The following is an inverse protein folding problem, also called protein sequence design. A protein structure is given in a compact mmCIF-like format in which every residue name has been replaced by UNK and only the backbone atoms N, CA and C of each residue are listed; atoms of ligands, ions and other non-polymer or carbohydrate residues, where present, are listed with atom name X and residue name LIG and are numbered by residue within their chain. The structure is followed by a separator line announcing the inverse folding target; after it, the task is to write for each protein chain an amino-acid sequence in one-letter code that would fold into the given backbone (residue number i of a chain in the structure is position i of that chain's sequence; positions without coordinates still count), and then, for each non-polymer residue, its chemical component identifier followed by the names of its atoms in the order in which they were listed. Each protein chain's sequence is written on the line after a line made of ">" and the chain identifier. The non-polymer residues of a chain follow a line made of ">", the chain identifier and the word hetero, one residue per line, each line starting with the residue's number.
data_IF_673668962573
#
_entry.id   IF_673668962573
#
_cell.length_a   1.000
_cell.length_b   1.000
_cell.length_c   1.000
_cell.angle_alpha   90.00
_cell.angle_beta   90.00
_cell.angle_gamma   90.00
#
_symmetry.space_group_name_H-M   'P 1'
#
loop_
_entity.id
_entity.type
_entity.pdbx_description
1 polymer ?
#
# COMPACT_ATOMS: atom_id res chain seq x y z
N UNK A 1 -18.99 -0.67 -25.60
CA UNK A 1 -19.27 -1.94 -26.00
C UNK A 1 -18.58 -2.36 -25.10
N UNK A 2 -19.23 -4.09 -24.78
CA UNK A 2 -18.66 -5.23 -24.23
C UNK A 2 -18.12 -6.17 -25.37
N UNK A 3 -17.21 -6.88 -25.34
CA UNK A 3 -16.86 -8.08 -26.38
C UNK A 3 -17.66 -8.74 -25.41
N UNK A 4 -18.70 -9.54 -26.88
CA UNK A 4 -19.66 -10.70 -26.43
C UNK A 4 -18.88 -12.32 -27.53
N UNK A 5 -18.65 -13.49 -26.74
CA UNK A 5 -18.34 -14.79 -27.21
C UNK A 5 -18.98 -15.60 -26.88
N UNK A 6 -19.50 -16.13 -28.32
CA UNK A 6 -20.56 -17.35 -28.28
C UNK A 6 -20.26 -18.49 -27.28
N UNK A 7 -20.40 -19.19 -26.50
CA UNK A 7 -20.10 -20.17 -25.90
C UNK A 7 -20.45 -21.01 -26.37
N UNK A 8 -19.37 -22.15 -26.27
CA UNK A 8 -18.54 -23.45 -27.50
C UNK A 8 -19.60 -24.28 -27.29
N UNK A 9 -19.95 -24.29 -26.18
CA UNK A 9 -21.31 -25.69 -25.59
C UNK A 9 -22.56 -25.29 -26.24
N UNK A 10 -23.09 -23.99 -26.29
CA UNK A 10 -24.42 -24.14 -26.56
C UNK A 10 -24.92 -22.54 -27.46
N UNK A 11 -23.83 -22.12 -28.09
CA UNK A 11 -24.02 -21.23 -28.95
C UNK A 11 -24.08 -20.01 -28.64
N UNK A 12 -25.09 -19.70 -27.40
CA UNK A 12 -25.25 -18.05 -26.85
C UNK A 12 -24.06 -17.33 -26.86
N UNK A 13 -24.36 -15.85 -26.78
CA UNK A 13 -23.42 -15.13 -26.86
C UNK A 13 -23.35 -14.50 -25.56
N UNK A 14 -22.17 -14.04 -24.76
CA UNK A 14 -21.96 -13.54 -23.31
C UNK A 14 -21.04 -12.75 -23.56
N UNK A 15 -21.17 -11.84 -22.42
CA UNK A 15 -19.72 -11.02 -22.26
C UNK A 15 -19.25 -11.91 -20.71
N UNK A 16 -17.94 -12.42 -20.82
CA UNK A 16 -17.75 -13.41 -19.61
C UNK A 16 -17.60 -12.15 -18.48
N UNK A 17 -18.01 -12.45 -17.21
CA UNK A 17 -18.12 -11.95 -15.78
C UNK A 17 -17.07 -12.72 -14.72
N UNK A 18 -16.69 -11.82 -13.95
CA UNK A 18 -15.82 -12.66 -13.15
C UNK A 18 -16.53 -13.63 -12.19
N UNK A 19 -17.77 -13.03 -11.79
CA UNK A 19 -18.87 -14.34 -10.62
C UNK A 19 -17.95 -13.81 -9.40
N UNK A 20 -19.02 -13.79 -8.40
CA UNK A 20 -18.73 -13.52 -6.78
C UNK A 20 -19.34 -15.13 -7.04
N UNK A 21 -19.22 -15.38 -4.95
CA UNK A 21 -20.23 -16.06 -4.51
C UNK A 21 -21.37 -15.85 -4.71
N UNK A 22 -22.55 -14.98 -4.88
CA UNK A 22 -23.57 -14.92 -4.87
C UNK A 22 -24.00 -14.83 -6.86
N UNK A 23 -23.43 -15.09 -7.69
CA UNK A 23 -23.52 -14.82 -9.17
C UNK A 23 -24.01 -16.07 -9.34
N UNK A 24 -24.84 -16.81 -9.60
CA UNK A 24 -24.73 -18.34 -10.65
C UNK A 24 -24.04 -19.03 -11.63
N UNK A 25 -23.42 -17.77 -12.49
CA UNK A 25 -22.19 -17.82 -13.66
C UNK A 25 -20.89 -16.93 -13.39
N UNK A 26 -20.38 -17.04 -14.16
CA UNK A 26 -18.86 -16.67 -14.62
C UNK A 26 -18.00 -17.52 -13.70
N UNK A 27 -16.71 -17.02 -13.94
CA UNK A 27 -15.70 -17.94 -13.21
C UNK A 27 -16.08 -18.88 -12.05
N UNK A 28 -15.73 -19.59 -12.05
CA UNK A 28 -15.86 -20.64 -10.44
C UNK A 28 -14.89 -21.46 -10.25
N UNK A 29 -14.60 -21.88 -9.07
CA UNK A 29 -13.47 -22.36 -8.84
C UNK A 29 -13.75 -23.11 -6.79
N UNK A 30 -12.81 -24.61 -6.59
CA UNK A 30 -13.41 -25.19 -6.09
C UNK A 30 -12.60 -24.46 -4.66
N UNK A 31 -12.94 -24.32 -3.22
CA UNK A 31 -12.31 -23.66 -2.54
C UNK A 31 -10.89 -23.88 -2.61
N UNK A 32 -10.46 -23.43 -1.77
CA UNK A 32 -8.53 -24.01 -1.78
C UNK A 32 -7.75 -24.61 -2.76
N UNK A 33 -8.81 -24.37 -3.80
CA UNK A 33 -8.02 -25.07 -5.25
C UNK A 33 -8.34 -24.02 -6.56
N UNK A 34 -7.76 -22.92 -6.90
CA UNK A 34 -7.80 -22.22 -7.76
C UNK A 34 -7.48 -22.52 -9.20
N UNK A 35 -6.34 -23.44 -9.42
CA UNK A 35 -6.74 -24.20 -10.96
C UNK A 35 -7.88 -24.80 -11.06
N UNK A 36 -8.68 -25.19 -9.76
CA UNK A 36 -9.61 -26.06 -10.34
C UNK A 36 -10.97 -25.51 -11.75
N UNK A 37 -10.56 -24.10 -11.94
CA UNK A 37 -10.99 -22.47 -12.19
C UNK A 37 -11.93 -23.10 -13.78
N UNK A 38 -13.04 -22.85 -13.78
CA UNK A 38 -13.90 -22.93 -15.04
C UNK A 38 -14.48 -21.63 -15.43
N UNK A 39 -15.38 -21.51 -16.59
CA UNK A 39 -16.26 -20.20 -16.73
C UNK A 39 -17.48 -21.02 -16.37
N UNK A 40 -18.52 -20.68 -16.19
CA UNK A 40 -19.98 -20.97 -16.21
C UNK A 40 -20.99 -20.22 -17.47
N UNK A 41 -21.71 -20.79 -18.43
CA UNK A 41 -22.10 -19.85 -19.03
C UNK A 41 -23.48 -20.01 -18.17
N UNK A 42 -23.56 -17.79 -18.46
CA UNK A 42 -24.88 -17.32 -17.67
C UNK A 42 -26.14 -18.14 -18.78
N UNK A 43 -26.26 -18.23 -19.56
CA UNK A 43 -27.72 -18.64 -20.51
C UNK A 43 -27.63 -20.19 -20.10
N UNK A 44 -26.68 -21.18 -20.13
CA UNK A 44 -27.33 -23.01 -19.85
C UNK A 44 -26.75 -23.15 -18.81
N UNK A 45 -25.54 -22.74 -17.85
CA UNK A 45 -24.82 -22.93 -17.24
C UNK A 45 -23.74 -24.11 -17.24
N UNK A 46 -23.53 -23.85 -18.68
CA UNK A 46 -22.33 -24.89 -19.50
C UNK A 46 -20.75 -24.74 -18.62
N UNK A 47 -20.09 -25.55 -18.57
CA UNK A 47 -18.81 -24.99 -18.12
C UNK A 47 -18.23 -25.63 -19.35
N UNK A 48 -17.18 -24.25 -19.10
CA UNK A 48 -16.24 -24.08 -20.20
C UNK A 48 -14.86 -24.10 -19.45
N UNK A 49 -13.93 -24.56 -20.18
CA UNK A 49 -12.53 -24.41 -19.75
C UNK A 49 -12.20 -23.66 -20.83
N UNK A 50 -11.14 -22.73 -20.10
CA UNK A 50 -10.06 -21.64 -20.88
C UNK A 50 -9.41 -22.01 -22.28
N UNK A 51 -9.25 -23.50 -22.45
CA UNK A 51 -8.99 -23.65 -23.52
C UNK A 51 -9.46 -23.84 -24.44
N UNK A 52 -11.05 -23.81 -24.29
CA UNK A 52 -12.59 -23.66 -25.10
C UNK A 52 -12.81 -23.06 -25.66
N UNK A 53 -12.52 -21.73 -24.97
CA UNK A 53 -12.78 -20.37 -25.47
C UNK A 53 -12.38 -19.94 -26.54
N UNK A 54 -13.33 -20.04 -27.94
CA UNK A 54 -12.85 -19.21 -28.81
C UNK A 54 -13.38 -17.94 -29.08
N UNK A 55 -12.58 -16.95 -29.23
CA UNK A 55 -13.35 -15.69 -29.30
C UNK A 55 -12.94 -14.85 -30.61
N UNK A 56 -12.91 -15.90 -31.75
CA UNK A 56 -13.02 -15.73 -33.27
C UNK A 56 -14.17 -15.02 -33.68
N UNK A 57 -15.30 -15.80 -33.07
CA UNK A 57 -16.80 -15.43 -33.83
C UNK A 57 -17.32 -14.21 -32.68
N UNK A 58 -16.48 -13.50 -31.95
CA UNK A 58 -16.87 -12.27 -30.92
C UNK A 58 -17.54 -11.37 -31.55
N UNK A 59 -18.02 -10.51 -31.25
CA UNK A 59 -18.30 -9.11 -31.53
C UNK A 59 -18.50 -8.30 -30.22
N UNK A 60 -18.16 -6.43 -30.52
CA UNK A 60 -18.40 -5.55 -29.64
C UNK A 60 -19.68 -5.37 -29.38
N UNK A 61 -20.90 -5.78 -28.64
CA UNK A 61 -21.65 -4.91 -28.18
C UNK A 61 -22.27 -3.68 -27.27
N UNK A 62 -23.00 -2.74 -27.68
CA UNK A 62 -23.21 -1.71 -26.94
C UNK A 62 -24.76 -1.85 -26.15
N UNK A 63 -24.57 -2.10 -24.80
CA UNK A 63 -25.67 -2.34 -23.93
C UNK A 63 -26.77 -1.60 -23.27
N UNK A 64 -26.36 -0.07 -24.39
CA UNK A 64 -27.45 1.21 -24.27
C UNK A 64 -27.89 0.88 -25.44
N UNK A 65 -27.29 1.28 -26.49
CA UNK A 65 -27.95 1.12 -27.96
C UNK A 65 -28.17 -0.23 -28.67
N UNK A 66 -27.86 -1.56 -28.07
CA UNK A 66 -27.62 -2.52 -29.24
C UNK A 66 -26.75 -2.59 -29.80
N UNK A 67 -26.25 -1.40 -30.49
CA UNK A 67 -25.28 -1.00 -31.63
C UNK A 67 -24.22 -2.27 -31.23
N UNK A 68 -23.77 -2.88 -32.96
CA UNK A 68 -22.23 -3.57 -32.26
C UNK A 68 -21.51 -3.55 -33.81
N UNK A 69 -20.17 -3.81 -33.19
CA UNK A 69 -19.34 -4.27 -34.80
C UNK A 69 -18.23 -5.28 -34.00
N UNK A 70 -17.96 -6.11 -35.49
CA UNK A 70 -16.89 -7.12 -35.30
C UNK A 70 -15.17 -6.68 -35.23
N UNK A 71 -15.14 -5.65 -36.01
CA UNK A 71 -13.79 -5.29 -36.44
C UNK A 71 -12.87 -3.70 -36.06
N UNK A 72 -14.37 -3.18 -35.38
CA UNK A 72 -14.29 -1.86 -35.06
C UNK A 72 -14.45 -0.46 -36.40
N UNK A 73 -14.19 -1.11 -37.58
CA UNK A 73 -14.29 -0.45 -38.79
C UNK A 73 -16.14 -0.42 -39.47
N UNK A 74 -16.82 -1.62 -39.01
CA UNK A 74 -17.97 -1.55 -40.13
C UNK A 74 -19.01 -1.59 -38.67
N UNK A 75 -20.28 -0.83 -38.52
CA UNK A 75 -21.11 -0.76 -37.58
C UNK A 75 -22.38 -0.96 -37.83
N UNK A 76 -22.83 -2.11 -37.06
CA UNK A 76 -24.71 -2.43 -37.23
C UNK A 76 -25.26 -2.04 -35.91
N UNK A 77 -26.65 -1.54 -36.43
CA UNK A 77 -27.78 -1.58 -35.11
C UNK A 77 -28.14 -2.56 -34.80
N UNK A 78 -28.93 -2.78 -33.57
CA UNK A 78 -29.30 -3.41 -32.86
C UNK A 78 -30.68 -4.77 -33.94
N UNK A 79 -30.73 -4.14 -35.20
CA UNK A 79 -31.66 -4.90 -36.01
C UNK A 79 -30.92 -5.15 -37.06
N UNK A 80 -29.39 -5.02 -37.17
CA UNK A 80 -28.58 -5.62 -37.60
C UNK A 80 -28.10 -5.29 -39.21
N UNK A 81 -29.18 -3.91 -39.10
CA UNK A 81 -28.88 -3.04 -41.04
C UNK A 81 -27.21 -2.47 -40.53
N UNK A 82 -26.37 -2.22 -41.33
CA UNK A 82 -25.10 -1.89 -41.47
C UNK A 82 -25.36 0.21 -41.40
N UNK A 83 -24.59 0.42 -40.37
CA UNK A 83 -24.65 2.05 -40.02
C UNK A 83 -23.17 3.33 -40.15
N UNK A 84 -23.88 4.04 -40.06
CA UNK A 84 -22.38 4.90 -40.60
C UNK A 84 -21.37 5.02 -39.20
N UNK A 85 -20.00 5.24 -38.88
CA UNK A 85 -18.97 4.71 -38.09
C UNK A 85 -19.70 6.26 -36.74
N UNK A 86 -20.23 5.73 -35.41
CA UNK A 86 -20.38 6.76 -34.99
C UNK A 86 -19.15 7.72 -34.45
N UNK A 87 -19.86 8.57 -33.86
CA UNK A 87 -18.91 9.80 -33.73
C UNK A 87 -17.72 9.80 -32.46
N UNK A 88 -18.12 9.12 -31.23
CA UNK A 88 -17.62 8.14 -30.23
C UNK A 88 -18.05 6.88 -30.08
N UNK A 89 -16.66 6.19 -29.37
CA UNK A 89 -17.17 4.80 -29.21
C UNK A 89 -16.24 4.68 -27.63
N UNK A 90 -16.50 4.04 -26.98
CA UNK A 90 -15.64 3.37 -25.73
C UNK A 90 -15.94 1.89 -25.83
N UNK A 91 -14.38 1.31 -25.66
CA UNK A 91 -14.74 -0.61 -25.30
C UNK A 91 -14.06 -0.39 -23.80
N UNK A 92 -14.81 -1.69 -23.14
CA UNK A 92 -14.75 -2.45 -22.26
C UNK A 92 -14.62 -3.54 -22.33
N UNK A 93 -13.40 -4.27 -21.67
CA UNK A 93 -12.79 -5.65 -21.72
C UNK A 93 -11.57 -5.73 -20.56
N UNK A 94 -11.68 -6.64 -19.86
CA UNK A 94 -10.82 -7.36 -18.98
C UNK A 94 -9.96 -8.38 -19.36
N UNK A 95 -9.20 -8.75 -17.95
CA UNK A 95 -8.35 -9.60 -18.11
C UNK A 95 -8.57 -11.09 -18.68
N UNK A 96 -9.79 -11.62 -18.43
CA UNK A 96 -10.64 -12.60 -18.68
C UNK A 96 -9.98 -13.38 -20.38
N UNK A 97 -10.20 -12.09 -21.04
CA UNK A 97 -10.30 -12.10 -22.76
C UNK A 97 -8.84 -12.26 -23.59
N UNK A 98 -7.66 -11.79 -21.91
CA UNK A 98 -6.27 -11.93 -22.10
C UNK A 98 -5.62 -13.34 -22.80
N UNK A 99 -4.96 -13.78 -24.07
CA UNK A 99 -4.13 -14.55 -24.01
C UNK A 99 -2.82 -14.77 -23.24
N UNK A 100 -2.49 -13.50 -22.29
CA UNK A 100 -1.29 -13.46 -21.84
C UNK A 100 -1.21 -13.97 -20.46
N UNK A 101 -2.89 -14.26 -19.71
CA UNK A 101 -3.25 -14.41 -18.50
C UNK A 101 -3.99 -15.78 -18.30
N UNK A 102 -3.81 -16.75 -17.50
CA UNK A 102 -4.86 -17.48 -17.21
C UNK A 102 -5.77 -16.84 -16.53
N UNK A 103 -6.77 -17.58 -16.64
CA UNK A 103 -7.87 -17.90 -15.55
C UNK A 103 -7.95 -18.30 -13.72
N UNK A 104 -6.44 -19.03 -13.86
CA UNK A 104 -6.12 -19.65 -13.02
C UNK A 104 -5.25 -18.79 -12.74
N UNK A 105 -4.58 -17.32 -12.86
CA UNK A 105 -3.62 -16.32 -12.19
C UNK A 105 -4.56 -15.32 -12.05
N UNK A 106 -5.52 -15.11 -12.38
CA UNK A 106 -6.62 -14.13 -12.48
C UNK A 106 -7.32 -15.12 -10.92
N UNK A 107 -7.59 -15.89 -10.55
CA UNK A 107 -8.16 -16.32 -9.26
C UNK A 107 -6.89 -16.31 -8.10
N UNK A 108 -5.67 -16.39 -8.52
CA UNK A 108 -4.76 -15.95 -7.38
C UNK A 108 -4.36 -14.65 -7.27
N UNK A 109 -4.84 -13.92 -8.23
CA UNK A 109 -4.79 -12.35 -8.01
C UNK A 109 -5.62 -11.81 -7.47
N UNK A 110 -7.38 -12.17 -7.25
CA UNK A 110 -8.16 -12.02 -6.97
C UNK A 110 -8.24 -12.74 -4.94
N UNK A 111 -7.36 -13.91 -5.07
CA UNK A 111 -7.48 -14.22 -3.43
C UNK A 111 -6.13 -13.37 -2.88
N UNK A 112 -5.17 -13.44 -3.62
CA UNK A 112 -4.30 -12.38 -2.70
C UNK A 112 -4.80 -10.66 -2.37
N UNK A 113 -5.91 -10.22 -3.65
CA UNK A 113 -6.16 -8.64 -3.43
C UNK A 113 -7.12 -9.16 -1.77
N UNK A 114 -8.17 -9.66 -2.10
CA UNK A 114 -8.36 -10.07 -0.40
C UNK A 114 -7.97 -9.90 0.88
N UNK A 115 -6.72 -10.36 0.82
CA UNK A 115 -5.65 -9.86 1.84
C UNK A 115 -5.24 -8.81 2.18
N UNK A 116 -5.36 -7.39 1.15
CA UNK A 116 -5.20 -6.12 0.90
C UNK A 116 -6.52 -5.47 1.33
N UNK A 117 -6.72 -4.47 2.04
CA UNK A 117 -8.17 -3.76 1.73
C UNK A 117 -7.93 -2.83 0.67
N UNK A 118 -6.99 -2.93 0.21
CA UNK A 118 -6.60 -1.93 -1.67
C UNK A 118 -6.66 -2.71 -2.49
N UNK A 119 -6.56 -4.08 -2.18
CA UNK A 119 -6.10 -5.14 -3.23
C UNK A 119 -6.95 -4.91 -4.00
N UNK A 120 -8.55 -5.35 -3.89
CA UNK A 120 -9.46 -5.32 -4.28
C UNK A 120 -9.86 -4.27 -4.94
N UNK A 121 -9.65 -2.85 -4.31
CA UNK A 121 -9.38 -1.78 -5.49
C UNK A 121 -8.98 -2.02 -7.09
N UNK A 122 -7.73 -2.35 -6.67
CA UNK A 122 -6.59 -2.49 -7.53
C UNK A 122 -7.29 -3.76 -8.44
N UNK A 123 -7.76 -4.43 -7.95
CA UNK A 123 -8.39 -5.62 -9.28
C UNK A 123 -9.05 -5.58 -9.57
N UNK A 124 -10.51 -4.34 -9.47
CA UNK A 124 -11.29 -4.22 -9.86
C UNK A 124 -11.39 -3.40 -10.83
N UNK A 125 -10.41 -2.51 -10.86
CA UNK A 125 -9.76 -1.05 -11.67
C UNK A 125 -8.70 -1.83 -12.70
N UNK A 126 -8.04 -3.00 -12.49
CA UNK A 126 -6.70 -3.14 -13.86
C UNK A 126 -7.06 -4.44 -14.25
N UNK A 127 -7.74 -5.56 -13.38
CA UNK A 127 -8.11 -6.82 -14.10
C UNK A 127 -9.77 -6.58 -14.62
N UNK A 128 -10.51 -6.29 -14.17
CA UNK A 128 -11.83 -6.11 -14.36
C UNK A 128 -12.27 -5.24 -15.27
N UNK A 129 -11.21 -4.18 -15.49
CA UNK A 129 -11.47 -2.94 -16.07
C UNK A 129 -12.63 -2.14 -15.47
N UNK A 130 -13.36 -2.58 -14.85
CA UNK A 130 -14.49 -1.63 -13.71
C UNK A 130 -14.24 -0.31 -13.11
N UNK A 131 -15.05 0.69 -13.11
CA UNK A 131 -14.79 1.18 -11.72
C UNK A 131 -15.19 0.88 -10.65
N UNK A 132 -14.20 1.81 -9.56
CA UNK A 132 -14.82 1.21 -8.58
C UNK A 132 -15.20 2.25 -7.83
N UNK A 133 -16.04 2.40 -7.35
CA UNK A 133 -17.39 3.37 -6.84
C UNK A 133 -16.78 3.34 -5.24
N UNK A 134 -15.79 4.73 -4.49
CA UNK A 134 -14.96 5.04 -3.24
C UNK A 134 -16.38 5.34 -2.31
N UNK A 135 -16.21 4.90 -1.43
CA UNK A 135 -17.54 5.55 -0.41
C UNK A 135 -17.45 7.08 -0.51
N UNK A 136 -17.41 7.87 -1.11
CA UNK A 136 -16.91 8.93 -0.96
C UNK A 136 -17.48 9.86 0.17
N UNK A 137 -16.74 10.48 1.22
CA UNK A 137 -17.16 11.19 2.35
C UNK A 137 -17.53 10.61 3.99
N UNK A 138 -17.17 9.18 3.73
CA UNK A 138 -16.99 8.49 4.60
C UNK A 138 -15.81 8.72 5.59
N UNK A 139 -16.08 9.50 6.49
CA UNK A 139 -14.96 9.69 7.63
C UNK A 139 -14.87 8.77 9.05
N UNK A 140 -13.58 7.91 8.47
CA UNK A 140 -13.21 7.16 9.89
C UNK A 140 -13.16 7.96 11.24
N UNK A 141 -13.79 7.40 12.16
CA UNK A 141 -13.77 7.65 13.30
C UNK A 141 -12.87 7.39 13.97
N UNK A 142 -12.05 8.24 14.91
CA UNK A 142 -10.87 8.36 15.10
C UNK A 142 -10.61 7.39 16.33
N UNK A 143 -11.97 6.70 16.68
CA UNK A 143 -12.40 5.56 17.69
C UNK A 143 -12.01 4.47 17.55
N UNK A 144 -12.12 3.92 15.93
CA UNK A 144 -11.41 2.93 15.48
C UNK A 144 -10.22 2.77 15.94
N UNK A 145 -8.96 3.77 15.63
CA UNK A 145 -8.10 3.67 15.78
C UNK A 145 -7.49 3.54 17.44
N UNK A 146 -8.35 4.45 18.66
CA UNK A 146 -7.90 3.97 19.51
C UNK A 146 -8.36 2.23 20.39
N UNK A 147 -9.08 1.32 19.21
CA UNK A 147 -9.35 0.28 19.62
C UNK A 147 -8.64 -0.71 19.04
N UNK A 148 -7.13 -0.60 18.28
CA UNK A 148 -6.12 -0.35 17.82
C UNK A 148 -4.78 -0.03 19.11
N UNK A 149 -4.73 -0.06 19.94
CA UNK A 149 -4.17 0.09 20.99
C UNK A 149 -3.56 -1.07 21.38
N UNK A 150 -2.61 -1.30 21.42
CA UNK A 150 -1.74 -2.16 22.27
C UNK A 150 -0.63 -2.32 23.21
N UNK A 151 -0.52 -3.40 24.06
CA UNK A 151 0.66 -3.18 25.19
C UNK A 151 1.85 -3.49 24.10
N UNK A 152 3.05 -2.60 24.50
CA UNK A 152 4.52 -2.80 23.80
C UNK A 152 5.29 -2.72 25.39
N UNK A 153 6.05 -4.25 24.87
CA UNK A 153 6.74 -4.85 25.95
C UNK A 153 8.20 -4.48 25.79
N UNK A 154 8.24 -3.55 25.00
CA UNK A 154 9.77 -2.41 24.87
C UNK A 154 9.38 -1.46 23.83
N UNK A 155 10.47 -0.21 23.66
CA UNK A 155 9.84 0.81 22.36
C UNK A 155 9.52 0.44 21.11
N UNK A 156 10.43 -0.77 20.91
CA UNK A 156 10.40 -1.34 19.64
C UNK A 156 9.72 -2.69 19.75
N UNK A 157 8.04 -3.36 19.22
CA UNK A 157 7.91 -4.93 19.59
C UNK A 157 8.93 -5.82 18.70
N UNK A 158 8.68 -7.21 19.29
CA UNK A 158 9.69 -8.44 18.72
C UNK A 158 9.91 -8.31 17.69
N UNK A 159 8.53 -8.21 16.77
CA UNK A 159 7.99 -8.84 15.46
C UNK A 159 8.88 -7.48 14.54
N UNK A 160 9.07 -6.25 14.84
CA UNK A 160 9.10 -4.96 14.15
C UNK A 160 11.14 -5.20 13.71
N UNK A 161 11.12 -5.34 12.30
CA UNK A 161 12.85 -5.67 11.75
C UNK A 161 13.34 -4.33 11.03
N UNK A 162 12.48 -3.75 11.02
CA UNK A 162 12.84 -2.39 10.03
C UNK A 162 12.03 -0.84 10.55
N UNK A 163 13.01 0.25 10.78
CA UNK A 163 12.42 1.52 11.46
C UNK A 163 12.71 2.28 10.19
N UNK A 164 11.40 3.40 10.34
CA UNK A 164 11.28 4.51 9.11
C UNK A 164 10.73 5.42 9.66
N UNK A 165 11.14 6.81 9.42
CA UNK A 165 10.71 7.61 10.27
C UNK A 165 10.21 8.86 8.95
N UNK A 166 8.84 9.20 9.38
CA UNK A 166 8.37 11.05 8.55
C UNK A 166 8.63 12.06 9.56
N UNK A 167 9.54 12.96 8.73
CA UNK A 167 9.07 14.50 9.64
C UNK A 167 8.44 15.52 8.82
N UNK A 168 7.75 16.20 9.58
CA UNK A 168 7.11 17.71 8.99
C UNK A 168 7.81 18.22 9.46
N UNK A 169 7.36 19.59 8.48
CA UNK A 169 8.23 20.34 8.51
C UNK A 169 7.53 21.76 9.23
N UNK A 170 7.24 22.61 10.25
CA UNK A 170 6.07 23.67 10.39
C UNK A 170 7.19 25.11 10.23
N UNK A 171 6.57 26.30 10.59
CA UNK A 171 7.35 27.45 10.88
C UNK A 171 8.10 27.31 12.09
N UNK A 172 7.55 27.36 13.05
CA UNK A 172 7.57 26.85 14.46
C UNK A 172 7.87 25.74 14.89
N UNK A 173 8.25 24.69 14.58
CA UNK A 173 8.26 23.19 14.90
C UNK A 173 9.29 22.39 13.85
N UNK A 174 9.41 21.03 14.77
CA UNK A 174 9.49 20.08 13.61
C UNK A 174 8.81 19.15 14.52
N UNK A 175 8.07 18.09 13.53
CA UNK A 175 7.15 16.44 14.03
C UNK A 175 7.91 15.76 12.88
N UNK A 176 8.41 14.74 14.34
CA UNK A 176 8.52 13.60 13.67
C UNK A 176 8.76 12.33 14.38
N UNK A 177 7.72 11.52 13.29
CA UNK A 177 7.33 9.73 13.63
C UNK A 177 7.81 8.83 13.64
N UNK A 178 7.89 7.92 14.06
CA UNK A 178 8.26 6.64 14.27
C UNK A 178 7.61 5.57 13.71
N UNK A 179 8.09 4.66 12.72
CA UNK A 179 7.17 3.52 12.32
C UNK A 179 8.31 2.35 12.28
N UNK A 180 7.79 1.42 12.96
CA UNK A 180 8.43 0.17 13.12
C UNK A 180 7.46 -0.81 11.55
N UNK A 181 8.16 -1.27 11.14
CA UNK A 181 7.91 -2.40 10.37
C UNK A 181 8.37 -3.98 10.39
N UNK A 182 7.17 -4.83 10.32
CA UNK A 182 7.11 -6.30 10.53
C UNK A 182 6.70 -7.04 9.32
N UNK A 183 6.82 -8.40 8.66
CA UNK A 183 6.51 -8.60 8.00
C UNK A 183 4.96 -8.40 6.95
N UNK A 184 4.61 -8.62 5.96
CA UNK A 184 3.01 -8.20 5.56
C UNK A 184 2.95 -6.82 5.76
N UNK A 185 4.30 -5.90 5.90
CA UNK A 185 3.38 -4.38 6.11
C UNK A 185 2.82 -4.43 7.14
N UNK A 186 2.52 -5.33 8.69
CA UNK A 186 2.35 -4.97 9.81
C UNK A 186 2.83 -3.49 10.37
N UNK A 187 2.30 -2.67 11.04
CA UNK A 187 3.11 -1.08 11.31
C UNK A 187 2.58 -0.81 12.76
N UNK A 188 3.91 -0.71 13.26
CA UNK A 188 3.37 -0.16 14.97
C UNK A 188 4.20 1.05 14.81
N UNK A 189 3.51 2.30 15.16
CA UNK A 189 3.79 3.91 15.88
C UNK A 189 5.16 3.15 17.01
N UNK A 190 6.25 3.64 16.86
CA UNK A 190 7.14 3.68 17.89
C UNK A 190 7.28 4.66 18.69
N UNK A 191 7.83 5.95 17.75
CA UNK A 191 7.80 7.13 18.77
C UNK A 191 7.02 8.41 18.05
N UNK A 192 7.43 9.41 18.96
CA UNK A 192 6.53 10.55 18.45
C UNK A 192 7.32 11.63 19.06
N UNK A 193 8.46 12.61 18.31
CA UNK A 193 8.63 13.40 18.33
C UNK A 193 9.01 15.01 18.13
N UNK A 194 8.34 16.06 19.06
CA UNK A 194 8.17 17.29 18.54
C UNK A 194 9.35 17.92 19.10
N UNK A 195 10.14 18.88 17.96
CA UNK A 195 11.19 19.78 18.49
C UNK A 195 10.62 20.90 18.10
N UNK A 196 10.20 21.68 18.94
CA UNK A 196 10.08 23.29 19.18
C UNK A 196 11.34 24.27 19.09
N UNK A 197 10.69 24.98 17.95
CA UNK A 197 12.04 25.85 17.30
C UNK A 197 11.81 26.90 16.21
N UNK A 198 12.81 27.07 15.51
CA UNK A 198 12.59 28.15 14.09
C UNK A 198 13.45 26.63 13.15
N UNK A 199 13.05 26.73 12.33
CA UNK A 199 13.57 25.64 11.31
C UNK A 199 15.46 26.33 10.89
N UNK A 200 15.84 27.15 10.98
CA UNK A 200 16.84 27.93 10.46
C UNK A 200 18.10 28.23 11.53
N UNK A 201 17.65 27.76 12.82
CA UNK A 201 18.52 28.30 13.70
C UNK A 201 19.33 26.50 13.97
N UNK A 202 20.46 26.82 14.10
CA UNK A 202 20.96 25.38 13.88
C UNK A 202 21.09 24.44 15.30
N UNK A 203 20.63 25.12 16.38
CA UNK A 203 20.67 24.63 17.68
C UNK A 203 19.18 24.09 17.90
N UNK A 204 17.71 24.01 16.98
CA UNK A 204 16.84 23.44 16.53
C UNK A 204 17.29 22.55 15.82
N UNK A 205 18.14 22.74 14.89
CA UNK A 205 18.71 21.43 14.16
C UNK A 205 18.94 20.87 14.26
N UNK A 206 20.10 20.83 15.57
CA UNK A 206 20.94 19.93 16.51
C UNK A 206 20.26 18.89 17.20
N UNK A 207 18.84 19.52 17.51
CA UNK A 207 17.86 18.30 18.21
C UNK A 207 16.90 17.42 17.34
N UNK A 208 17.22 17.91 16.02
CA UNK A 208 16.32 16.95 15.17
C UNK A 208 17.65 15.89 14.46
N UNK A 209 18.74 16.49 14.61
CA UNK A 209 20.18 15.35 13.94
C UNK A 209 19.62 14.41 15.37
N UNK A 210 20.07 14.72 16.55
CA UNK A 210 19.80 13.67 17.61
C UNK A 210 18.48 13.07 17.28
N UNK A 211 17.45 13.43 17.05
CA UNK A 211 16.20 12.50 16.87
C UNK A 211 16.24 11.93 15.89
N UNK A 212 17.01 12.00 14.46
CA UNK A 212 17.16 11.21 13.03
C UNK A 212 18.18 10.05 13.65
N UNK A 213 19.00 10.48 14.43
CA UNK A 213 20.14 9.27 15.42
C UNK A 213 19.50 9.01 16.49
N UNK A 214 18.41 8.79 17.04
CA UNK A 214 17.69 8.16 18.13
C UNK A 214 17.67 6.41 18.13
N UNK A 215 18.57 6.10 18.93
CA UNK A 215 18.78 4.24 19.23
C UNK A 215 17.02 4.42 19.83
N UNK A 216 16.53 2.94 19.60
CA UNK A 216 15.53 2.13 19.89
C UNK A 216 15.83 0.56 20.66
N UNK A 217 15.65 0.51 21.94
CA UNK A 217 15.41 -0.42 22.23
C UNK A 217 14.52 -1.37 22.20
N UNK A 218 14.93 -2.93 21.24
CA UNK A 218 14.49 -3.59 20.37
C UNK A 218 13.66 -4.62 21.87
N UNK A 219 12.48 -5.44 21.46
CA UNK A 219 12.26 -6.43 22.22
C UNK A 219 12.89 -7.42 23.08
N UNK A 220 14.03 -7.90 21.79
CA UNK A 220 15.10 -8.22 22.12
C UNK A 220 16.20 -8.04 22.97
N UNK A 221 16.32 -7.02 23.31
CA UNK A 221 17.37 -6.22 24.02
C UNK A 221 18.64 -5.48 23.81
N UNK A 222 18.35 -5.71 21.90
CA UNK A 222 18.97 -4.97 20.84
C UNK A 222 19.04 -3.72 20.74
N UNK A 223 20.04 -2.49 20.18
CA UNK A 223 19.81 -1.44 19.50
C UNK A 223 19.05 -1.56 18.43
N UNK A 224 18.14 -0.81 17.96
CA UNK A 224 17.88 -0.65 16.84
C UNK A 224 17.83 1.07 16.12
N UNK A 225 18.37 0.83 14.74
CA UNK A 225 18.55 2.83 14.72
C UNK A 225 17.22 3.05 13.32
N UNK A 226 16.75 4.08 13.28
CA UNK A 226 15.83 4.60 11.90
C UNK A 226 16.67 4.69 10.83
N UNK A 227 16.15 3.24 10.57
CA UNK A 227 17.14 3.32 8.55
C UNK A 227 17.40 3.95 7.71
N UNK A 228 15.36 4.89 7.52
CA UNK A 228 15.00 5.59 6.35
C UNK A 228 14.48 6.38 7.03
N UNK A 229 14.36 8.00 6.66
CA UNK A 229 13.70 9.06 6.84
C UNK A 229 13.53 9.77 5.75
N UNK A 230 12.03 9.92 5.54
CA UNK A 230 11.70 10.99 4.12
C UNK A 230 11.34 12.67 5.08
N UNK A 231 11.92 13.74 4.94
CA UNK A 231 11.37 14.62 5.46
C UNK A 231 11.64 15.62 4.28
N UNK A 232 9.73 16.36 4.64
CA UNK A 232 9.08 16.76 3.85
C UNK A 232 9.92 18.43 3.42
N UNK A 233 10.42 18.79 2.22
CA UNK A 233 10.82 20.26 1.51
C UNK A 233 9.70 21.37 1.70
N UNK A 234 8.43 20.83 1.95
CA UNK A 234 6.97 21.52 2.44
C UNK A 234 7.11 22.23 3.51
N UNK A 235 6.62 23.78 3.74
CA UNK A 235 6.57 24.74 5.21
C UNK A 235 8.06 25.57 5.19
N UNK A 236 8.83 25.09 4.81
CA UNK A 236 10.23 25.59 5.69
C UNK A 236 10.91 26.07 3.88
N UNK A 237 12.54 26.60 4.02
CA UNK A 237 13.54 26.42 3.05
C UNK A 237 13.53 25.23 2.58
N UNK A 238 13.14 24.47 2.05
CA UNK A 238 13.80 23.34 1.47
C UNK A 238 15.47 22.79 1.32
N UNK A 239 15.94 23.99 1.51
CA UNK A 239 17.70 23.95 1.61
C UNK A 239 18.35 23.24 2.83
N UNK A 240 17.57 23.75 4.01
CA UNK A 240 18.30 22.97 5.40
C UNK A 240 17.98 21.73 5.45
N UNK A 241 16.54 21.31 4.78
CA UNK A 241 16.16 19.96 4.39
C UNK A 241 17.45 19.01 3.39
N UNK A 242 17.97 19.70 2.26
CA UNK A 242 18.90 19.41 1.10
C UNK A 242 20.60 19.08 2.00
N UNK A 243 20.70 19.80 2.97
CA UNK A 243 21.71 20.14 3.71
C UNK A 243 21.89 18.89 4.70
N UNK A 244 20.90 18.65 5.51
CA UNK A 244 20.64 17.63 6.86
C UNK A 244 20.81 16.41 5.97
N UNK A 245 19.86 16.12 4.45
CA UNK A 245 20.21 14.88 3.73
C UNK A 245 21.41 14.47 3.49
N UNK A 246 22.91 15.54 3.03
CA UNK A 246 24.12 15.33 2.88
C UNK A 246 24.46 15.05 4.19
N UNK A 247 24.32 15.63 5.53
CA UNK A 247 24.89 15.77 6.40
C UNK A 247 24.96 14.14 6.99
N UNK A 248 23.28 13.60 7.18
CA UNK A 248 23.16 11.82 7.19
C UNK A 248 23.14 10.99 6.63
N UNK A 249 23.81 11.12 5.55
CA UNK A 249 23.74 10.31 3.72
C UNK A 249 22.33 11.09 3.34
N UNK A 250 22.64 10.83 1.94
CA UNK A 250 21.69 11.08 1.20
C UNK A 250 20.86 9.53 0.47
N UNK A 251 20.98 9.08 1.08
CA UNK A 251 19.85 7.21 0.68
C UNK A 251 19.16 7.33 2.38
N UNK A 252 19.81 8.16 3.15
CA UNK A 252 19.03 7.83 4.75
C UNK A 252 18.17 8.30 4.68
N UNK A 253 18.55 10.18 4.62
CA UNK A 253 17.57 10.93 4.86
C UNK A 253 16.90 11.90 3.47
N UNK A 254 15.87 11.35 3.03
CA UNK A 254 15.76 11.67 1.44
C UNK A 254 14.77 12.85 1.29
N UNK A 255 15.00 13.87 0.72
CA UNK A 255 13.99 15.46 0.93
C UNK A 255 12.98 14.65 0.18
N UNK A 256 11.46 14.79 0.66
CA UNK A 256 10.44 14.58 0.00
C UNK A 256 9.44 15.98 -0.61
N UNK A 257 8.58 16.04 -1.58
CA UNK A 257 7.68 16.89 -2.13
C UNK A 257 6.80 15.91 -2.31
N UNK A 258 5.16 16.28 -2.24
CA UNK A 258 4.26 16.13 -2.38
C UNK A 258 3.84 16.01 -4.13
N UNK A 259 3.64 14.96 -5.11
CA UNK A 259 3.43 15.08 -6.18
C UNK A 259 2.09 16.31 -6.37
N UNK A 260 2.19 16.74 -7.48
CA UNK A 260 1.20 17.57 -8.25
C UNK A 260 0.12 17.15 -8.77
N UNK A 261 -0.06 15.67 -8.80
CA UNK A 261 -1.32 15.13 -9.79
C UNK A 261 -1.54 13.75 -8.79
N UNK A 262 -2.57 13.14 -8.77
CA UNK A 262 -3.92 12.41 -7.94
C UNK A 262 -3.08 10.98 -8.66
N UNK A 263 -3.14 10.29 -8.08
CA UNK A 263 -2.88 8.55 -8.47
C UNK A 263 -1.44 8.45 -8.55
N UNK A 264 -0.22 9.38 -8.62
CA UNK A 264 1.12 8.72 -8.72
C UNK A 264 1.01 8.05 -7.70
N UNK A 265 2.76 6.92 -7.84
CA UNK A 265 3.21 6.25 -7.04
C UNK A 265 3.43 6.39 -5.46
N UNK A 266 3.23 5.83 -4.02
CA UNK A 266 3.13 6.35 -3.07
C UNK A 266 4.79 6.82 -2.89
N UNK A 267 5.69 6.53 -3.57
CA UNK A 267 6.72 7.23 -3.77
C UNK A 267 7.67 7.03 -5.25
N UNK A 268 8.06 8.07 -5.90
CA UNK A 268 9.13 7.98 -7.02
C UNK A 268 10.97 8.66 -6.62
N UNK A 269 11.78 7.90 -6.58
CA UNK A 269 12.74 7.95 -6.51
C UNK A 269 13.69 8.47 -7.83
N UNK A 270 13.87 9.85 -7.82
CA UNK A 270 15.18 10.08 -8.85
C UNK A 270 16.27 9.25 -9.57
N UNK A 271 16.67 9.04 -10.71
CA UNK A 271 17.70 7.87 -11.07
C UNK A 271 19.28 9.06 -10.58
N UNK A 272 18.87 10.37 -10.92
CA UNK A 272 20.41 11.14 -10.37
C UNK A 272 19.64 12.19 -9.62
N UNK A 273 21.46 12.59 -8.91
CA UNK A 273 21.09 13.91 -7.61
C UNK A 273 20.24 15.10 -8.77
N UNK A 274 19.90 16.16 -8.16
CA UNK A 274 19.55 17.43 -8.11
C UNK A 274 20.86 17.97 -8.45
N UNK A 275 20.58 19.32 -8.84
CA UNK A 275 21.80 20.24 -8.73
C UNK A 275 22.19 20.84 -7.55
N UNK A 276 21.41 20.54 -6.56
CA UNK A 276 21.56 21.14 -4.39
C UNK A 276 22.56 18.89 -4.22
N UNK A 277 22.52 18.39 -5.57
CA UNK A 277 23.34 16.77 -4.87
C UNK A 277 22.37 16.05 -4.01
N UNK A 278 21.16 16.17 -4.44
CA UNK A 278 20.62 15.19 -3.21
C UNK A 278 19.45 14.49 -4.21
N UNK A 279 19.12 13.57 -3.69
CA UNK A 279 17.57 13.07 -4.49
C UNK A 279 15.92 13.22 -4.07
N UNK A 280 15.66 14.28 -4.67
CA UNK A 280 14.26 15.14 -4.41
C UNK A 280 13.12 13.70 -4.62
N UNK A 281 12.80 13.21 -3.62
CA UNK A 281 11.68 12.43 -4.52
C UNK A 281 10.12 12.61 -3.79
N UNK A 282 9.48 12.37 -5.26
CA UNK A 282 7.67 13.01 -5.34
C UNK A 282 6.94 11.82 -4.18
N UNK A 283 6.89 12.30 -3.14
CA UNK A 283 5.46 10.94 -3.06
C UNK A 283 4.44 11.43 -3.42
N UNK A 284 3.40 10.49 -4.19
CA UNK A 284 2.08 10.43 -4.00
C UNK A 284 1.09 9.96 -3.01
N UNK A 285 0.92 11.54 -2.72
CA UNK A 285 0.52 11.86 -1.04
C UNK A 285 -1.22 10.97 -0.85
N UNK A 286 -1.76 11.41 -2.42
CA UNK A 286 -3.30 10.90 -2.48
C UNK A 286 -3.33 9.13 -1.86
N UNK A 287 -2.47 8.37 -3.17
CA UNK A 287 -2.32 6.88 -3.19
C UNK A 287 -2.20 6.29 -1.71
N UNK A 288 -0.87 7.22 -0.99
CA UNK A 288 -0.40 6.70 0.04
C UNK A 288 -1.56 6.51 0.96
N UNK A 289 -2.38 8.12 1.18
CA UNK A 289 -3.80 7.99 2.00
C UNK A 289 -4.81 7.16 2.25
N UNK A 290 -5.11 6.84 0.46
CA UNK A 290 -5.76 5.83 0.41
C UNK A 290 -5.24 4.61 0.96
N UNK A 291 -4.15 3.89 1.06
CA UNK A 291 -3.73 2.48 1.23
C UNK A 291 -3.85 2.82 2.86
N UNK A 292 -3.16 3.99 3.03
CA UNK A 292 -3.59 3.81 5.03
C UNK A 292 -4.51 3.74 5.47
N UNK A 293 -5.64 4.79 4.73
CA UNK A 293 -6.99 4.93 5.49
C UNK A 293 -7.79 3.60 5.41
N UNK A 294 -7.50 2.88 4.47
CA UNK A 294 -8.11 0.89 4.22
C UNK A 294 -7.33 0.29 5.16
N UNK A 295 -6.18 0.16 5.51
CA UNK A 295 -5.94 -0.17 6.59
C UNK A 295 -5.91 0.06 8.15
N UNK A 296 -6.38 1.40 7.98
CA UNK A 296 -6.37 1.93 9.35
C UNK A 296 -8.14 1.52 9.61
N UNK A 297 -9.06 1.30 8.86
CA UNK A 297 -10.32 0.73 8.76
C UNK A 297 -10.45 -0.37 9.34
N UNK A 298 -9.43 -1.22 8.72
CA UNK A 298 -9.83 -2.51 9.09
C UNK A 298 -9.57 -3.12 10.53
N UNK A 299 -10.37 -4.12 10.68
CA UNK A 299 -10.77 -4.39 11.99
C UNK A 299 -9.41 -4.45 13.12
N UNK A 300 -9.40 -4.53 14.63
CA UNK A 300 -8.36 -4.52 15.34
C UNK A 300 -8.15 -6.17 15.53
N UNK A 301 -6.56 -6.14 15.72
CA UNK A 301 -6.36 -7.84 15.79
C UNK A 301 -5.34 -7.79 16.60
N UNK A 302 -5.49 -8.92 17.62
CA UNK A 302 -4.48 -8.93 18.53
C UNK A 302 -3.08 -9.05 18.75
N UNK A 303 -2.24 -8.41 19.51
CA UNK A 303 -0.70 -7.86 19.46
C UNK A 303 0.19 -9.39 19.13
N UNK A 304 -0.04 -10.28 19.82
CA UNK A 304 0.48 -11.40 19.87
C UNK A 304 0.15 -12.41 18.19
N UNK A 305 -1.16 -11.70 17.43
CA UNK A 305 -1.01 -12.34 16.00
C UNK A 305 -0.28 -11.49 14.95
N UNK A 306 0.01 -12.09 13.93
CA UNK A 306 0.98 -11.68 13.06
C UNK A 306 -0.03 -11.21 12.42
N UNK A 307 -0.43 -10.20 11.53
CA UNK A 307 -1.87 -10.01 10.87
C UNK A 307 -0.77 -8.66 9.80
N UNK A 308 -0.96 -9.34 8.58
CA UNK A 308 -0.56 -8.15 7.35
C UNK A 308 -1.49 -7.24 7.30
N UNK A 309 -0.08 -6.19 6.85
CA UNK A 309 -0.97 -4.81 6.90
C UNK A 309 -2.19 -3.79 7.79
N UNK A 310 -1.94 -4.77 9.10
CA UNK A 310 -2.40 -4.22 10.30
C UNK A 310 -1.42 -2.84 10.89
N UNK A 311 -2.07 -2.20 11.64
CA UNK A 311 -1.64 -1.05 12.09
C UNK A 311 -1.86 -1.07 13.54
N UNK A 312 -1.10 -1.16 14.30
CA UNK A 312 -0.61 -0.83 15.98
C UNK A 312 -0.37 0.39 16.17
N UNK A 313 -0.62 1.25 17.39
CA UNK A 313 -0.55 1.51 18.51
C UNK A 313 -0.24 1.40 20.16
N UNK A 314 0.87 2.12 20.57
CA UNK A 314 1.40 1.65 22.09
C UNK A 314 0.18 2.37 22.68
N UNK A 315 0.24 2.06 24.13
CA UNK A 315 -0.37 2.38 24.99
C UNK A 315 0.10 3.21 26.14
N UNK A 316 1.05 3.97 25.54
CA UNK A 316 2.10 5.45 25.83
C UNK A 316 1.27 6.57 25.35
N UNK A 317 0.37 7.56 26.51
CA UNK A 317 -0.45 8.57 25.72
C UNK A 317 0.75 9.49 25.12
N UNK A 318 2.01 9.58 26.05
CA UNK A 318 3.09 10.77 25.27
C UNK A 318 3.63 10.34 23.72
N UNK A 319 2.86 8.88 23.47
CA UNK A 319 3.36 8.81 21.95
C UNK A 319 2.28 8.86 21.41
N UNK A 320 0.88 8.21 21.56
CA UNK A 320 -0.27 8.08 21.27
C UNK A 320 -1.61 8.27 22.16
N UNK A 321 -2.09 9.14 21.52
CA UNK A 321 -3.36 9.84 22.65
C UNK A 321 -4.86 10.23 21.14
N UNK A 322 -5.88 10.20 21.78
CA UNK A 322 -6.51 10.91 21.13
C UNK A 322 -6.28 12.11 20.51
N UNK A 323 -5.67 12.75 20.47
CA UNK A 323 -4.80 14.05 20.27
C UNK A 323 -4.33 13.09 18.57
N UNK A 324 -3.78 11.86 18.20
CA UNK A 324 -2.98 11.71 17.12
C UNK A 324 -4.15 10.72 16.59
N UNK A 325 -4.73 10.36 17.45
CA UNK A 325 -5.90 9.25 16.17
C UNK A 325 -6.52 10.47 15.49
N UNK A 326 -7.24 11.41 15.93
CA UNK A 326 -7.93 12.63 15.26
C UNK A 326 -6.95 13.31 14.70
N UNK A 327 -5.54 13.15 14.18
CA UNK A 327 -4.94 13.92 13.40
C UNK A 327 -4.33 12.82 12.43
N UNK A 328 -4.08 11.05 12.83
CA UNK A 328 -4.51 10.49 11.28
C UNK A 328 -5.91 10.04 10.47
N UNK A 329 -6.95 10.28 11.13
CA UNK A 329 -8.17 10.52 10.39
C UNK A 329 -8.60 11.83 10.12
N UNK A 330 -7.56 13.08 10.08
CA UNK A 330 -8.43 14.33 9.97
C UNK A 330 -8.75 14.70 8.60
N UNK A 331 -8.41 13.83 7.88
CA UNK A 331 -8.89 14.43 6.47
C UNK A 331 -10.03 13.58 5.54
N UNK A 332 -10.63 14.05 4.92
CA UNK A 332 -11.81 13.01 4.40
C UNK A 332 -11.47 13.75 2.33
N UNK A 333 -12.19 11.96 2.01
CA UNK A 333 -12.04 12.54 0.85
C UNK A 333 -13.49 14.03 -0.03
N UNK A 334 -13.26 14.68 -0.28
CA UNK A 334 -14.28 15.48 -0.77
C UNK A 334 -14.27 15.59 -2.66
N UNK A 335 -15.34 16.01 -3.07
CA UNK A 335 -14.95 16.13 -4.75
C UNK A 335 -15.11 17.75 -4.90
N UNK A 336 -14.16 18.36 -5.39
CA UNK A 336 -14.00 19.65 -5.88
C UNK A 336 -13.89 19.63 -7.36
N UNK A 337 -14.06 21.00 -8.41
CA UNK A 337 -14.60 21.42 -9.32
C UNK A 337 -13.09 21.89 -9.54
N UNK A 338 -12.86 21.83 -10.32
CA UNK A 338 -11.28 22.58 -10.77
C UNK A 338 -11.09 22.50 -12.04
N UNK A 339 -11.42 23.59 -12.61
CA UNK A 339 -11.16 24.43 -14.44
C UNK A 339 -11.97 23.07 -14.60
N UNK A 340 -13.45 22.85 -14.53
CA UNK A 340 -14.23 22.23 -15.16
C UNK A 340 -14.47 20.74 -15.22
N UNK A 341 -13.56 20.30 -14.67
CA UNK A 341 -13.39 18.97 -14.59
C UNK A 341 -13.43 18.19 -12.68
N UNK A 342 -14.24 17.63 -11.91
CA UNK A 342 -14.68 17.20 -10.90
C UNK A 342 -12.94 16.38 -10.59
N UNK A 343 -12.81 16.31 -9.85
CA UNK A 343 -11.59 15.86 -8.66
C UNK A 343 -11.80 14.80 -7.20
N UNK A 344 -11.19 14.15 -6.56
CA UNK A 344 -11.49 13.57 -5.59
C UNK A 344 -10.33 14.87 -5.08
N UNK A 345 -10.11 15.24 -3.85
CA UNK A 345 -9.40 15.86 -2.86
C UNK A 345 -9.24 15.32 -1.43
N UNK A 346 -8.35 15.15 -1.03
CA UNK A 346 -7.94 15.13 0.43
C UNK A 346 -8.15 16.20 1.29
N UNK A 347 -8.95 16.65 2.03
CA UNK A 347 -9.56 17.94 3.26
C UNK A 347 -9.12 17.66 4.32
N UNK A 348 -8.41 18.37 5.11
CA UNK A 348 -8.24 18.73 6.21
C UNK A 348 -9.38 19.21 7.33
N UNK A 349 -10.03 19.79 6.47
CA UNK A 349 -10.78 20.87 7.04
C UNK A 349 -10.78 21.76 7.92
N UNK A 350 -9.20 22.19 7.53
CA UNK A 350 -8.79 23.31 8.77
C UNK A 350 -8.17 22.37 10.33
N UNK A 351 -8.59 21.02 10.09
CA UNK A 351 -7.98 20.54 11.66
C UNK A 351 -5.95 20.17 11.17
N UNK A 352 -5.76 19.43 12.04
CA UNK A 352 -4.43 19.33 12.25
C UNK A 352 -3.86 17.93 11.87
N UNK A 353 -3.27 17.74 10.35
CA UNK A 353 -3.08 16.50 10.10
C UNK A 353 -1.47 16.06 10.06
N UNK A 354 -0.93 16.42 10.89
CA UNK A 354 0.79 16.40 11.04
C UNK A 354 1.28 14.94 11.04
N UNK A 355 0.14 14.30 12.41
CA UNK A 355 0.51 12.75 12.48
C UNK A 355 0.32 12.10 11.00
N UNK A 356 -1.07 12.52 10.41
CA UNK A 356 -1.01 11.72 8.98
C UNK A 356 0.22 11.66 7.93
N UNK A 357 0.65 13.14 8.39
CA UNK A 357 1.72 13.32 7.40
C UNK A 357 2.90 12.93 7.32
N UNK A 358 3.30 13.05 8.40
CA UNK A 358 4.34 12.00 9.22
C UNK A 358 4.41 10.33 8.72
N UNK A 359 2.87 9.88 9.12
CA UNK A 359 2.90 8.47 8.59
C UNK A 359 3.23 8.24 6.99
N UNK A 360 2.42 9.08 6.36
CA UNK A 360 2.74 8.86 4.73
C UNK A 360 4.06 9.17 4.32
N UNK A 361 4.93 9.76 4.74
CA UNK A 361 6.22 10.06 4.72
C UNK A 361 6.94 8.80 5.44
N UNK A 362 6.67 8.58 6.51
CA UNK A 362 7.56 6.77 7.25
C UNK A 362 7.37 5.90 6.37
N UNK A 363 5.73 5.75 5.57
CA UNK A 363 5.49 4.88 4.68
C UNK A 363 6.26 4.79 3.28
N UNK A 364 6.16 5.83 3.03
CA UNK A 364 6.82 6.62 1.90
C UNK A 364 8.49 5.97 1.58
N UNK A 365 9.39 6.05 2.96
CA UNK A 365 10.39 5.63 3.57
C UNK A 365 10.73 4.24 3.29
N UNK A 366 9.65 3.08 3.57
CA UNK A 366 9.34 1.92 3.69
C UNK A 366 8.90 1.58 2.39
N UNK A 367 8.70 2.17 1.41
CA UNK A 367 7.94 1.53 -0.06
C UNK A 367 9.55 1.84 -0.67
N UNK A 368 9.99 2.93 -0.98
CA UNK A 368 11.14 3.65 -1.53
C UNK A 368 12.46 2.03 -1.05
N UNK A 369 12.46 2.20 0.62
CA UNK A 369 13.18 0.48 0.81
C UNK A 369 13.41 -0.22 -0.03
N UNK A 370 11.82 -0.94 -0.25
CA UNK A 370 11.39 -2.02 -1.12
C UNK A 370 11.62 -1.81 -2.71
N UNK A 371 11.41 -1.08 -3.37
CA UNK A 371 11.68 -0.49 -4.40
C UNK A 371 12.99 -0.64 -4.88
N UNK A 372 13.88 0.50 -4.33
CA UNK A 372 15.16 0.48 -4.61
C UNK A 372 16.46 -0.33 -4.16
N UNK A 373 16.12 -0.75 -2.98
CA UNK A 373 16.94 -1.99 -1.61
C UNK A 373 16.35 -2.90 -1.99
N UNK A 374 15.40 -3.51 -2.53
CA UNK A 374 14.84 -4.98 -2.73
C UNK A 374 14.83 -5.28 -1.11
N UNK A 375 14.58 -4.36 -0.04
CA UNK A 375 14.25 -4.71 1.00
C UNK A 375 13.04 -5.59 1.44
N UNK A 376 13.28 -6.74 1.99
CA UNK A 376 12.34 -8.17 2.80
C UNK A 376 12.25 -8.11 3.81
N UNK A 377 11.15 -7.74 4.27
CA UNK A 377 10.83 -7.94 6.19
C UNK A 377 10.82 -9.14 6.13
N UNK A 378 10.41 -10.10 5.66
CA UNK A 378 10.46 -11.45 5.58
C UNK A 378 11.79 -12.27 5.81
N UNK A 379 12.79 -11.95 4.68
CA UNK A 379 14.13 -12.17 5.09
C UNK A 379 15.04 -11.35 6.06
N UNK A 380 14.63 -10.04 6.39
CA UNK A 380 15.31 -9.43 7.75
C UNK A 380 14.21 -10.22 8.88
N UNK A 381 13.20 -10.44 8.86
CA UNK A 381 12.90 -11.13 10.25
C UNK A 381 13.33 -12.55 10.55
N UNK A 382 13.76 -13.09 9.46
CA UNK A 382 14.41 -14.63 9.72
C UNK A 382 15.78 -14.57 10.33
N UNK A 383 16.54 -13.47 9.78
CA UNK A 383 17.76 -12.98 9.86
C UNK A 383 17.88 -12.77 11.47
N UNK A 384 16.91 -11.79 12.05
CA UNK A 384 16.86 -12.13 13.78
C UNK A 384 16.71 -12.89 14.24
N UNK A 385 15.74 -14.03 13.85
CA UNK A 385 15.63 -15.01 14.84
C UNK A 385 16.96 -15.65 14.80
N UNK A 386 17.58 -15.88 13.52
CA UNK A 386 18.72 -16.27 13.63
C UNK A 386 19.90 -15.91 14.57
N UNK A 387 19.83 -14.34 14.51
CA UNK A 387 20.69 -14.10 15.27
C UNK A 387 20.69 -14.26 17.48
N UNK A 388 19.27 -14.04 17.44
CA UNK A 388 18.90 -14.14 18.53
C UNK A 388 19.14 -15.77 19.07
N UNK A 389 18.93 -16.47 18.07
CA UNK A 389 18.81 -18.27 18.51
C UNK A 389 20.32 -18.79 18.37
N UNK A 390 21.27 -18.00 17.89
CA UNK A 390 22.92 -18.47 17.71
C UNK A 390 23.20 -18.31 19.21
N UNK A 391 24.17 -19.55 19.80
CA UNK A 391 24.44 -19.52 21.57
C UNK A 391 25.74 -18.29 21.49
N UNK A 392 25.77 -17.25 22.21
CA UNK A 392 26.32 -16.49 22.59
C UNK A 392 27.25 -17.07 22.80
N UNK A 393 28.72 -16.20 22.83
CA UNK A 393 30.42 -16.51 23.03
C UNK A 393 30.80 -17.02 24.20
N UNK A 394 29.50 -16.70 25.19
CA UNK A 394 29.90 -17.35 26.60
C UNK A 394 29.13 -18.63 26.88
N UNK A 395 28.16 -19.00 26.24
CA UNK A 395 27.55 -20.19 25.99
C UNK A 395 28.37 -20.97 24.85
N UNK A 396 28.60 -20.84 24.21
CA UNK A 396 29.98 -21.81 23.11
C UNK A 396 31.25 -22.00 24.35
N UNK A 397 31.18 -20.77 25.07
CA UNK A 397 32.95 -20.79 25.59
C UNK A 397 32.29 -21.99 27.01
N UNK A 398 31.04 -21.98 27.49
CA UNK A 398 30.60 -23.14 28.27
C UNK A 398 30.55 -24.26 28.03
N UNK A 399 29.58 -24.10 26.50
CA UNK A 399 29.64 -25.92 26.01
C UNK A 399 31.40 -26.34 25.99
N UNK A 400 32.47 -25.70 25.42
CA UNK A 400 33.94 -25.83 25.40
C UNK A 400 34.63 -26.58 26.62
N UNK A 401 34.43 -25.18 28.00
CA UNK A 401 34.53 -25.89 29.13
C UNK A 401 34.18 -26.58 29.47
N UNK A 402 32.94 -27.43 29.56
CA UNK A 402 32.72 -28.57 30.35
C UNK A 402 32.71 -29.59 29.58
N UNK A 403 34.09 -29.43 28.25
CA UNK A 403 35.01 -31.38 28.10
C UNK A 403 35.81 -31.54 28.79
N UNK A 404 36.41 -30.55 29.69
CA UNK A 404 37.63 -31.03 30.15
C UNK A 404 37.45 -31.35 32.16
N UNK A 405 36.46 -32.47 32.26
CA UNK A 405 36.62 -33.45 33.28
C UNK A 405 35.98 -34.58 33.28
N UNK A 406 37.01 -35.83 33.06
CA UNK A 406 37.04 -37.16 32.95
C UNK A 406 37.99 -38.09 32.40
N UNK A 407 39.37 -37.96 33.03
CA UNK A 407 40.37 -38.86 33.32
C UNK A 407 40.89 -38.63 34.27
N UNK A 408 40.40 -38.94 35.70
CA UNK A 408 41.51 -39.47 36.89
C UNK A 408 40.83 -40.74 37.12
N UNK A 409 41.71 -41.87 36.85
CA UNK A 409 42.05 -43.03 37.41
C UNK A 409 42.48 -44.00 36.44
#
# INVERSE_FOLDING_TARGET
>A
MRFYVPCPHCGEEQYLKFGDESTPFGLKWEKDSPESVFYLCEHHGCVIHQSELDQSNGRWICENTGMWTRDGLTFFSAADNEIPPPRSITFHIWTAYSPFTTWVQIVYDWLDALKDPNGLKTFVNTTLGETWEEAVGEKLDHQVLMDKVVHYTAAVPARVVYLTAGIDSQRNRFEMYVWGWAPGEEAFLVDKIIIMGRPDEEETLLRVDAAINKKYCHADGTEMTISRVCWDTGGIDGEIVYQRSKKHGVFRVLPVKGASVYGKPVITMPKTRNQRGVYLCEVGTDTAKEILYARMKADPTPADEATSYAIHFPDDPEIFSQTEAQQLVAEELVEKWEKGKMRLLWDNKKRRNEALDCLVYAYAALRVSVQRWQLDLAVLAKSREEETTRPTLKELAAKLSGGVNGYSR
#
